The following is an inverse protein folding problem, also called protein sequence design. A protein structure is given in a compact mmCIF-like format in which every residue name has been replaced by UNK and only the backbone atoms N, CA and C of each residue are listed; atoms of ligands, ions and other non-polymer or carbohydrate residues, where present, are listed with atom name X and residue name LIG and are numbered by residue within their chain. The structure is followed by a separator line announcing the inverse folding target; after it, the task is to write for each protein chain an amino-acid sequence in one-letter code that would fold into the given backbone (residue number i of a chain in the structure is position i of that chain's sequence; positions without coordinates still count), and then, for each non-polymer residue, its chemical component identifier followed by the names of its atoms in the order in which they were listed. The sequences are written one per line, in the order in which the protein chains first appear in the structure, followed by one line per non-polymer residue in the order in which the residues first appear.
data_IF_930164286929
#
_entry.id   IF_930164286929
#
_cell.length_a   1.000
_cell.length_b   1.000
_cell.length_c   1.000
_cell.angle_alpha   90.00
_cell.angle_beta   90.00
_cell.angle_gamma   90.00
#
_symmetry.space_group_name_H-M   'P 1'
#
loop_
_entity.id
_entity.type
_entity.pdbx_description
1 polymer ?
#
# COMPACT_ATOMS: atom_id res chain seq x y z
N UNK A 1 -14.50 38.84 -26.82
CA UNK A 1 -15.18 38.28 -28.38
C UNK A 1 -15.34 37.16 -28.63
N UNK A 2 -16.26 36.33 -29.40
CA UNK A 2 -16.58 35.29 -30.41
C UNK A 2 -15.09 33.97 -29.70
N UNK A 3 -15.81 32.57 -29.64
CA UNK A 3 -17.18 32.09 -30.30
C UNK A 3 -17.36 30.87 -29.12
N UNK A 4 -18.49 30.53 -29.59
CA UNK A 4 -19.44 29.42 -29.50
C UNK A 4 -18.84 28.67 -30.18
N UNK A 5 -19.73 26.90 -30.15
CA UNK A 5 -20.04 25.99 -31.26
C UNK A 5 -21.05 25.23 -29.51
N UNK A 6 -21.85 24.81 -30.42
CA UNK A 6 -22.98 24.01 -29.67
C UNK A 6 -24.15 22.72 -30.70
N UNK A 7 -24.57 22.01 -30.32
CA UNK A 7 -25.38 20.81 -30.11
C UNK A 7 -24.37 19.92 -30.82
N UNK A 8 -24.57 18.55 -30.09
CA UNK A 8 -25.75 17.70 -29.40
C UNK A 8 -26.64 17.35 -29.91
N UNK A 9 -26.75 15.84 -29.75
CA UNK A 9 -28.34 15.43 -30.27
C UNK A 9 -28.86 13.85 -29.04
N UNK A 10 -29.95 14.23 -28.81
CA UNK A 10 -30.25 13.13 -28.11
C UNK A 10 -30.78 11.25 -29.04
N UNK A 11 -30.94 10.36 -28.31
CA UNK A 11 -31.97 9.28 -28.83
C UNK A 11 -31.74 8.33 -27.38
N UNK A 12 -32.91 7.64 -27.11
CA UNK A 12 -33.39 6.95 -26.00
C UNK A 12 -33.57 5.23 -26.80
N UNK A 13 -32.93 4.33 -25.61
CA UNK A 13 -33.63 3.13 -25.24
C UNK A 13 -34.49 2.51 -26.67
N UNK A 14 -34.17 1.26 -26.89
CA UNK A 14 -35.54 -0.16 -27.37
C UNK A 14 -34.80 -1.30 -26.59
N UNK A 15 -35.44 -2.01 -26.57
CA UNK A 15 -35.37 -3.42 -25.75
C UNK A 15 -35.75 -4.49 -26.64
N UNK A 16 -34.42 -5.83 -26.60
CA UNK A 16 -35.11 -7.11 -26.76
C UNK A 16 -34.71 -7.88 -25.59
N UNK A 17 -35.08 -9.38 -25.62
CA UNK A 17 -34.91 -10.56 -24.68
C UNK A 17 -34.93 -11.44 -24.81
N UNK A 18 -34.34 -12.37 -24.36
CA UNK A 18 -34.80 -14.36 -24.25
C UNK A 18 -33.42 -14.62 -22.74
N UNK A 19 -33.52 -15.42 -22.16
CA UNK A 19 -34.30 -16.86 -22.26
C UNK A 19 -33.40 -17.50 -22.89
N UNK A 20 -32.94 -19.31 -22.50
CA UNK A 20 -33.72 -19.69 -21.31
C UNK A 20 -32.71 -21.04 -20.93
N UNK A 21 -32.91 -21.36 -19.63
CA UNK A 21 -32.20 -22.16 -19.27
C UNK A 21 -31.79 -23.52 -19.51
N UNK A 22 -30.38 -23.74 -19.18
CA UNK A 22 -30.58 -25.91 -18.47
C UNK A 22 -30.13 -26.59 -19.67
N UNK A 23 -29.41 -27.76 -19.28
CA UNK A 23 -29.14 -28.30 -17.98
C UNK A 23 -28.38 -29.78 -18.60
N UNK A 24 -27.26 -30.16 -17.49
CA UNK A 24 -27.15 -31.20 -16.96
C UNK A 24 -26.42 -32.76 -17.64
N UNK A 25 -25.06 -33.16 -17.37
CA UNK A 25 -25.03 -34.69 -17.22
C UNK A 25 -25.01 -35.67 -18.98
N UNK A 26 -24.36 -36.77 -18.88
CA UNK A 26 -23.79 -37.18 -17.81
C UNK A 26 -22.83 -38.66 -18.79
N UNK A 27 -21.78 -39.00 -18.13
CA UNK A 27 -21.09 -40.23 -18.33
C UNK A 27 -20.43 -40.77 -19.29
N UNK A 28 -19.23 -41.32 -19.50
CA UNK A 28 -18.54 -42.65 -18.93
C UNK A 28 -17.50 -43.31 -19.19
N UNK A 29 -15.91 -43.12 -19.04
CA UNK A 29 -16.07 -44.83 -18.54
C UNK A 29 -14.55 -45.57 -20.20
N UNK A 30 -13.45 -46.12 -19.15
CA UNK A 30 -13.35 -47.52 -19.89
C UNK A 30 -11.83 -46.45 -21.00
N UNK A 31 -11.02 -46.97 -21.54
CA UNK A 31 -10.33 -48.35 -21.26
C UNK A 31 -8.62 -48.53 -21.95
N UNK A 32 -7.53 -49.05 -21.93
CA UNK A 32 -6.73 -49.72 -20.84
C UNK A 32 -4.81 -50.38 -21.24
N UNK A 33 -4.79 -50.70 -20.42
CA UNK A 33 -3.43 -52.33 -20.64
C UNK A 33 -2.62 -51.73 -21.22
N UNK A 34 -1.39 -51.69 -20.33
CA UNK A 34 0.21 -52.48 -20.01
C UNK A 34 1.45 -52.75 -21.11
N UNK A 35 2.46 -52.45 -20.42
CA UNK A 35 3.58 -53.41 -21.14
C UNK A 35 4.65 -52.22 -22.29
N UNK A 36 6.18 -53.37 -22.52
CA UNK A 36 6.86 -53.62 -21.48
C UNK A 36 8.46 -53.07 -21.66
N UNK A 37 8.95 -53.42 -21.09
CA UNK A 37 10.98 -53.33 -21.22
C UNK A 37 11.89 -52.67 -22.02
N UNK A 38 13.03 -52.50 -22.24
CA UNK A 38 14.11 -52.98 -21.09
C UNK A 38 15.75 -52.87 -21.43
N UNK A 39 16.80 -52.57 -20.79
CA UNK A 39 17.73 -53.43 -21.17
C UNK A 39 18.97 -52.12 -21.11
N UNK A 40 20.48 -51.78 -20.24
CA UNK A 40 21.65 -51.91 -20.27
C UNK A 40 22.75 -50.80 -21.12
N UNK A 41 22.95 -49.92 -20.23
CA UNK A 41 24.61 -49.75 -20.18
C UNK A 41 25.78 -49.90 -21.28
N UNK A 42 26.56 -48.70 -21.21
CA UNK A 42 27.89 -48.90 -21.84
C UNK A 42 28.53 -47.78 -21.53
N UNK A 43 29.55 -47.46 -20.56
CA UNK A 43 30.68 -46.21 -20.87
C UNK A 43 31.82 -46.75 -21.88
N UNK A 44 32.40 -45.63 -21.83
CA UNK A 44 33.77 -45.69 -22.58
C UNK A 44 34.04 -44.17 -22.69
N UNK A 45 35.18 -43.66 -22.24
CA UNK A 45 35.69 -42.26 -22.00
C UNK A 45 36.61 -41.51 -23.24
N UNK A 46 37.02 -40.25 -23.59
CA UNK A 46 38.66 -39.84 -24.24
C UNK A 46 38.94 -38.14 -23.74
N UNK A 47 39.68 -38.20 -23.55
CA UNK A 47 40.67 -36.87 -23.69
C UNK A 47 39.81 -35.45 -24.23
N UNK A 48 40.06 -33.98 -23.20
CA UNK A 48 39.56 -32.64 -23.38
C UNK A 48 41.11 -32.32 -24.13
N UNK A 49 39.84 -31.05 -25.42
CA UNK A 49 40.91 -30.01 -25.71
C UNK A 49 40.76 -28.48 -24.68
N UNK A 50 41.64 -27.97 -24.33
CA UNK A 50 41.40 -26.40 -23.39
C UNK A 50 41.31 -25.62 -24.53
N UNK A 51 39.86 -25.06 -24.44
CA UNK A 51 40.40 -23.17 -24.58
C UNK A 51 39.85 -22.44 -23.56
N UNK A 52 39.94 -21.47 -23.39
CA UNK A 52 40.32 -20.11 -23.19
C UNK A 52 39.01 -20.30 -21.81
N UNK A 53 39.81 -19.81 -20.45
CA UNK A 53 38.63 -19.52 -19.35
C UNK A 53 38.27 -18.12 -19.30
N UNK A 54 36.55 -18.49 -20.61
CA UNK A 54 35.70 -17.43 -19.71
C UNK A 54 35.23 -17.29 -18.31
N UNK A 55 35.52 -16.24 -17.66
CA UNK A 55 35.53 -15.55 -16.41
C UNK A 55 34.35 -15.70 -16.47
N UNK A 56 32.88 -16.39 -15.75
CA UNK A 56 31.53 -16.63 -14.94
C UNK A 56 31.39 -15.47 -14.84
N UNK A 57 30.35 -14.63 -16.35
CA UNK A 57 29.72 -13.25 -16.08
C UNK A 57 28.84 -14.20 -15.16
N UNK A 58 27.69 -13.39 -13.92
CA UNK A 58 27.01 -14.12 -13.18
C UNK A 58 26.12 -14.43 -13.56
N UNK A 59 25.66 -15.49 -13.59
CA UNK A 59 24.35 -15.79 -13.64
C UNK A 59 23.18 -15.12 -13.27
N UNK A 60 22.77 -14.43 -14.07
CA UNK A 60 21.88 -13.58 -14.20
C UNK A 60 20.40 -14.42 -13.58
N UNK A 61 20.46 -14.52 -12.81
CA UNK A 61 18.86 -15.27 -12.42
C UNK A 61 17.68 -14.64 -12.43
N UNK A 62 16.99 -15.55 -13.51
CA UNK A 62 15.94 -15.11 -14.39
C UNK A 62 14.79 -14.82 -13.47
N UNK A 63 14.56 -15.44 -12.00
CA UNK A 63 13.93 -14.79 -10.90
C UNK A 63 14.21 -13.73 -10.24
N UNK A 64 15.12 -13.41 -10.15
CA UNK A 64 15.44 -11.89 -9.46
C UNK A 64 15.20 -10.62 -10.12
N UNK A 65 14.65 -9.25 -9.59
CA UNK A 65 14.60 -8.55 -10.85
C UNK A 65 14.50 -7.27 -9.66
N UNK A 66 16.53 -6.74 -9.89
CA UNK A 66 16.61 -5.32 -9.53
C UNK A 66 15.79 -4.58 -9.94
N UNK A 67 14.77 -3.41 -9.13
CA UNK A 67 13.57 -2.30 -9.13
C UNK A 67 14.30 -1.51 -9.07
N UNK A 68 15.50 -1.02 -7.84
CA UNK A 68 16.10 0.28 -7.70
C UNK A 68 17.57 -0.27 -7.07
N UNK A 69 18.14 0.77 -7.17
CA UNK A 69 19.73 0.20 -6.78
C UNK A 69 20.60 2.12 -6.26
N UNK A 70 20.38 2.43 -5.43
CA UNK A 70 21.45 3.57 -5.06
C UNK A 70 22.58 2.61 -3.56
N UNK A 71 23.45 4.00 -3.97
CA UNK A 71 24.59 3.95 -2.97
C UNK A 71 24.96 5.10 -2.25
N UNK A 72 24.50 4.82 -0.66
CA UNK A 72 24.48 5.48 0.45
C UNK A 72 24.70 5.14 1.80
N UNK A 73 25.45 6.29 2.63
CA UNK A 73 26.08 6.08 3.30
C UNK A 73 24.47 5.97 4.77
N UNK A 74 24.41 5.01 5.40
CA UNK A 74 23.39 4.09 6.16
C UNK A 74 23.55 4.27 7.39
N UNK A 75 24.86 3.75 7.75
CA UNK A 75 25.07 3.82 9.28
C UNK A 75 25.83 5.20 10.00
N UNK A 76 26.35 5.84 9.44
CA UNK A 76 27.12 6.65 9.68
C UNK A 76 28.77 6.76 9.65
N UNK A 77 29.52 5.92 8.95
CA UNK A 77 30.80 5.46 9.23
C UNK A 77 31.57 6.45 7.79
N UNK A 78 30.88 6.64 7.32
CA UNK A 78 31.40 7.39 5.36
C UNK A 78 31.56 6.79 4.52
N UNK A 79 31.81 5.40 4.79
CA UNK A 79 31.46 5.10 3.26
C UNK A 79 30.00 4.93 3.08
N UNK A 80 29.71 4.04 1.93
CA UNK A 80 28.37 3.95 1.18
C UNK A 80 27.69 2.85 0.77
N UNK A 81 26.91 2.17 1.62
CA UNK A 81 26.01 0.84 1.12
C UNK A 81 25.43 1.04 -0.15
N UNK A 82 25.50 -0.47 -0.91
CA UNK A 82 24.77 -0.79 -2.01
C UNK A 82 23.35 -1.23 -1.52
N UNK A 83 22.23 -0.56 -1.66
CA UNK A 83 20.93 -0.84 -1.43
C UNK A 83 20.28 -0.88 -2.86
N UNK A 84 19.99 -1.96 -2.79
CA UNK A 84 19.07 -2.71 -3.79
C UNK A 84 17.53 -3.20 -3.22
N UNK A 85 16.47 -2.71 -3.87
CA UNK A 85 15.14 -3.20 -3.79
C UNK A 85 15.26 -4.10 -4.86
N UNK A 86 14.24 -5.55 -4.92
CA UNK A 86 14.46 -6.63 -5.20
C UNK A 86 13.18 -7.45 -5.41
N UNK A 87 12.59 -7.70 -6.45
CA UNK A 87 11.25 -8.56 -6.35
C UNK A 87 12.19 -9.85 -6.82
N UNK A 88 11.75 -10.97 -6.49
CA UNK A 88 11.79 -12.52 -6.73
C UNK A 88 10.77 -12.60 -7.12
N UNK A 89 10.53 -13.45 -8.16
CA UNK A 89 9.33 -14.42 -8.81
C UNK A 89 9.73 -15.49 -7.98
N UNK A 90 8.71 -16.28 -7.69
CA UNK A 90 8.67 -17.19 -7.39
C UNK A 90 7.44 -17.95 -7.82
N UNK A 91 8.22 -19.01 -8.45
CA UNK A 91 7.58 -19.95 -9.24
C UNK A 91 6.76 -21.58 -8.76
N UNK A 92 5.54 -21.01 -8.37
CA UNK A 92 4.23 -22.24 -7.63
C UNK A 92 4.71 -23.30 -8.32
N UNK A 93 4.85 -24.62 -7.86
CA UNK A 93 4.71 -26.03 -8.55
C UNK A 93 3.22 -26.19 -8.79
N UNK A 94 2.63 -25.49 -9.51
CA UNK A 94 0.83 -25.44 -9.62
C UNK A 94 0.76 -24.28 -10.76
N UNK A 95 -0.17 -24.35 -11.42
CA UNK A 95 -1.36 -23.75 -12.92
C UNK A 95 -1.41 -22.49 -12.66
N UNK A 96 -0.55 -21.48 -13.19
CA UNK A 96 -0.89 -20.53 -13.41
C UNK A 96 -1.23 -19.05 -12.71
N UNK A 97 -2.27 -19.60 -11.78
CA UNK A 97 -3.02 -18.49 -11.24
C UNK A 97 -2.12 -17.69 -9.44
N UNK A 98 -1.57 -18.95 -8.73
CA UNK A 98 -1.24 -18.82 -7.46
C UNK A 98 0.56 -18.35 -7.76
N UNK A 99 1.11 -17.18 -8.39
CA UNK A 99 2.24 -17.00 -8.76
C UNK A 99 2.48 -16.05 -7.15
N UNK A 100 3.65 -15.73 -6.62
CA UNK A 100 4.13 -15.07 -5.49
C UNK A 100 5.24 -14.09 -5.76
N UNK A 101 5.03 -12.70 -5.51
CA UNK A 101 6.03 -12.07 -5.45
C UNK A 101 6.74 -12.01 -4.28
N UNK A 102 8.10 -12.01 -3.82
CA UNK A 102 8.72 -11.58 -3.00
C UNK A 102 9.27 -10.24 -2.65
N UNK A 103 9.60 -9.45 -1.80
CA UNK A 103 10.32 -8.34 -1.99
C UNK A 103 10.87 -7.98 -0.99
N UNK A 104 12.57 -7.94 -1.26
CA UNK A 104 13.43 -8.13 -0.86
C UNK A 104 14.08 -6.50 -1.14
N UNK A 105 14.69 -6.25 0.40
CA UNK A 105 15.77 -5.46 0.37
C UNK A 105 16.84 -5.57 1.02
N UNK A 106 18.21 -5.45 -0.12
CA UNK A 106 19.42 -5.99 -0.35
C UNK A 106 20.51 -4.97 0.06
N UNK A 107 21.34 -5.27 1.00
CA UNK A 107 22.27 -4.23 1.40
C UNK A 107 23.69 -4.65 1.47
N UNK A 108 24.79 -4.28 0.63
CA UNK A 108 25.96 -4.84 0.30
C UNK A 108 26.86 -3.69 0.62
N UNK A 109 27.93 -3.89 1.81
CA UNK A 109 28.69 -3.20 1.86
C UNK A 109 30.18 -3.91 2.18
N UNK A 110 30.67 -3.61 2.77
CA UNK A 110 33.02 -4.47 3.55
C UNK A 110 32.49 -5.29 3.70
N UNK A 111 32.13 -5.61 4.94
CA UNK A 111 31.59 -6.72 5.65
C UNK A 111 30.78 -7.81 4.82
N UNK A 112 29.99 -7.71 4.27
CA UNK A 112 29.17 -8.83 3.04
C UNK A 112 27.96 -8.09 2.34
N UNK A 113 27.09 -8.93 2.53
CA UNK A 113 25.19 -8.82 2.07
C UNK A 113 24.45 -9.47 2.39
N UNK A 114 23.43 -8.60 2.99
CA UNK A 114 22.20 -8.60 3.59
C UNK A 114 21.14 -8.85 2.93
N UNK A 115 19.99 -9.71 3.22
CA UNK A 115 18.85 -9.75 2.53
C UNK A 115 17.26 -10.04 2.97
N UNK A 116 16.87 -9.06 3.47
CA UNK A 116 15.43 -8.79 4.38
C UNK A 116 14.27 -8.36 3.41
N UNK A 117 14.09 -9.94 3.82
CA UNK A 117 12.57 -9.86 2.89
C UNK A 117 11.47 -9.02 3.41
N UNK A 118 10.89 -7.75 2.61
CA UNK A 118 9.98 -6.71 3.59
C UNK A 118 8.76 -7.61 3.38
N UNK A 119 8.65 -7.64 1.85
CA UNK A 119 7.27 -8.51 1.58
C UNK A 119 6.83 -9.54 0.74
N UNK A 120 5.97 -10.13 1.17
CA UNK A 120 5.53 -11.90 0.26
C UNK A 120 3.78 -11.23 0.42
N UNK A 121 3.46 -12.20 -0.92
CA UNK A 121 2.15 -11.42 -1.58
C UNK A 121 1.88 -12.31 -3.05
N UNK A 122 0.85 -12.89 -3.16
CA UNK A 122 -0.04 -12.95 -4.34
C UNK A 122 0.41 -11.89 -5.88
N UNK A 123 1.17 -12.41 -6.97
CA UNK A 123 1.27 -11.27 -8.01
C UNK A 123 0.08 -11.15 -8.58
N UNK A 124 -0.21 -9.82 -8.76
CA UNK A 124 -0.75 -9.18 -9.20
C UNK A 124 -0.56 -7.47 -10.08
N UNK A 125 -1.61 -6.55 -10.05
CA UNK A 125 -0.88 -4.87 -10.82
C UNK A 125 -0.23 -4.66 -10.09
N UNK A 126 -0.24 -4.36 -8.72
CA UNK A 126 1.02 -3.94 -7.73
C UNK A 126 2.07 -4.55 -7.68
N UNK A 127 3.13 -3.74 -7.47
CA UNK A 127 4.45 -3.66 -7.48
C UNK A 127 4.64 -4.34 -6.11
N UNK A 128 6.14 -4.62 -5.65
CA UNK A 128 6.04 -4.88 -4.28
C UNK A 128 6.40 -3.70 -3.50
N UNK A 129 7.50 -2.64 -3.72
CA UNK A 129 7.27 -1.22 -3.65
C UNK A 129 6.44 -0.43 -3.94
N UNK A 130 6.33 0.91 -3.55
CA UNK A 130 6.19 2.20 -3.89
C UNK A 130 6.80 3.28 -4.18
N UNK A 131 7.93 3.12 -3.09
CA UNK A 131 8.92 4.66 -3.02
C UNK A 131 9.75 3.81 -1.93
N UNK A 132 11.09 4.25 -1.67
CA UNK A 132 12.00 4.43 -0.91
C UNK A 132 12.38 5.55 -0.36
N UNK A 133 12.47 5.81 1.03
CA UNK A 133 13.28 7.06 1.76
C UNK A 133 14.31 6.63 2.66
N UNK A 134 15.01 7.39 3.05
CA UNK A 134 16.20 7.56 4.08
C UNK A 134 16.33 8.59 5.02
N UNK A 135 15.79 8.46 6.22
CA UNK A 135 15.43 9.32 7.58
C UNK A 135 16.01 8.37 8.35
N UNK A 136 16.38 9.33 9.45
CA UNK A 136 16.31 9.38 11.06
C UNK A 136 14.79 9.14 11.59
N UNK A 137 14.89 8.02 12.20
CA UNK A 137 13.19 7.63 12.76
C UNK A 137 12.81 7.27 13.99
N UNK A 138 13.74 7.00 14.49
CA UNK A 138 14.20 6.44 16.04
C UNK A 138 15.09 7.67 17.27
N UNK A 139 15.86 8.39 16.35
CA UNK A 139 16.17 9.64 16.60
C UNK A 139 17.65 9.42 16.93
N UNK A 140 18.10 7.60 16.81
CA UNK A 140 19.79 7.46 16.99
C UNK A 140 20.79 7.72 16.46
N UNK A 141 20.81 8.50 15.43
CA UNK A 141 21.46 9.79 14.18
C UNK A 141 21.97 9.13 13.02
N UNK A 142 21.33 7.70 12.72
CA UNK A 142 21.90 6.92 11.76
C UNK A 142 20.66 6.74 10.75
N UNK A 143 20.79 6.50 9.41
CA UNK A 143 19.42 7.07 8.94
C UNK A 143 19.01 5.15 8.23
N UNK A 144 17.46 5.78 8.88
CA UNK A 144 16.35 4.16 8.67
C UNK A 144 16.12 4.21 7.21
N UNK A 145 15.74 2.93 6.77
CA UNK A 145 15.42 2.78 5.37
C UNK A 145 13.61 2.13 5.75
N UNK A 146 13.12 3.39 5.16
CA UNK A 146 11.71 3.55 5.07
C UNK A 146 10.86 2.77 3.59
N UNK A 147 10.14 1.84 3.94
CA UNK A 147 9.60 1.41 2.11
C UNK A 147 8.04 1.18 2.23
N UNK A 148 7.18 1.82 1.15
CA UNK A 148 6.19 1.82 1.09
C UNK A 148 5.73 0.62 -0.17
N UNK A 149 4.78 0.08 0.63
CA UNK A 149 4.22 -1.38 -0.11
C UNK A 149 2.50 -1.43 -0.25
N UNK A 150 2.60 -1.17 -1.96
CA UNK A 150 1.09 -1.15 -2.35
C UNK A 150 0.49 -2.28 -1.97
N UNK A 151 -0.51 -1.99 -1.17
CA UNK A 151 -1.77 -3.76 -1.40
C UNK A 151 -1.87 -4.23 -2.70
N UNK A 152 -2.65 -3.81 -3.46
CA UNK A 152 -3.19 -4.18 -4.47
C UNK A 152 -2.97 -2.98 -5.73
N UNK A 153 -3.40 -3.67 -7.20
CA UNK A 153 -3.09 -2.50 -7.60
C UNK A 153 -4.03 -1.55 -8.62
N UNK A 154 -5.18 -1.32 -7.86
CA UNK A 154 -6.02 -0.18 -7.87
C UNK A 154 -5.81 0.71 -7.18
N UNK A 155 -6.41 1.85 -7.76
CA UNK A 155 -6.06 3.42 -6.65
C UNK A 155 -6.72 3.26 -5.47
N UNK A 156 -7.33 2.45 -4.97
CA UNK A 156 -8.34 2.12 -3.87
C UNK A 156 -7.88 1.45 -2.67
N UNK A 157 -6.25 0.90 -2.50
CA UNK A 157 -6.23 -0.06 -1.36
C UNK A 157 -5.19 -0.03 -0.79
N UNK A 158 -4.54 -0.57 0.65
CA UNK A 158 -4.14 0.03 2.02
C UNK A 158 -2.60 0.32 1.35
N UNK A 159 -1.42 1.41 1.50
CA UNK A 159 -0.09 1.11 1.38
C UNK A 159 0.39 0.90 3.54
N UNK A 160 0.61 -0.15 2.96
CA UNK A 160 1.68 -1.27 3.98
C UNK A 160 2.51 -0.49 3.89
N UNK A 161 3.91 -1.00 5.18
CA UNK A 161 5.20 0.02 5.11
C UNK A 161 5.98 -0.97 5.61
N UNK A 162 7.23 -0.56 5.29
CA UNK A 162 8.09 -1.30 6.66
C UNK A 162 9.28 -0.84 6.62
N UNK A 163 9.90 -0.69 7.77
CA UNK A 163 10.94 0.05 8.22
C UNK A 163 12.33 -0.67 8.84
N UNK A 164 13.34 -0.24 8.78
CA UNK A 164 14.57 -1.09 8.92
C UNK A 164 15.78 -0.43 10.23
N UNK A 165 16.50 0.06 10.73
CA UNK A 165 17.73 0.44 11.25
C UNK A 165 18.69 -0.58 11.13
N UNK A 166 19.54 0.05 10.32
CA UNK A 166 21.16 -1.08 10.07
C UNK A 166 22.05 -1.26 10.89
N UNK A 167 21.97 0.00 12.02
CA UNK A 167 22.52 -0.05 13.43
C UNK A 167 22.38 -1.08 14.16
N UNK A 168 20.93 -1.25 14.59
CA UNK A 168 20.41 -1.95 15.68
C UNK A 168 19.82 -3.54 14.84
N UNK A 169 19.53 -3.49 13.23
CA UNK A 169 19.32 -4.89 12.71
C UNK A 169 17.83 -4.94 12.89
N UNK A 170 16.90 -3.88 13.76
CA UNK A 170 15.39 -3.84 14.09
C UNK A 170 14.92 -3.73 12.78
N UNK A 171 13.62 -4.49 12.46
CA UNK A 171 12.43 -3.76 11.24
C UNK A 171 11.47 -3.81 12.03
N UNK A 172 10.23 -3.26 11.37
CA UNK A 172 9.21 -3.65 11.48
C UNK A 172 8.47 -3.29 10.33
N UNK A 173 7.27 -4.08 10.17
CA UNK A 173 6.16 -4.01 9.24
C UNK A 173 4.87 -3.79 9.39
N UNK A 174 4.22 -2.66 8.90
CA UNK A 174 2.99 -2.32 9.12
C UNK A 174 2.16 -3.46 7.65
N UNK A 175 1.21 -4.36 8.48
CA UNK A 175 -0.22 -4.73 7.47
C UNK A 175 -1.43 -4.83 8.28
N UNK A 176 -2.54 -4.88 7.77
CA UNK A 176 -3.60 -4.98 8.23
C UNK A 176 -3.87 -5.70 9.53
N UNK A 177 -3.26 -6.41 9.72
CA UNK A 177 -3.51 -7.61 11.18
C UNK A 177 -2.38 -7.45 11.92
N UNK A 178 -1.71 -6.15 11.88
CA UNK A 178 -0.77 -5.94 12.87
C UNK A 178 -1.13 -5.13 14.40
N UNK A 179 -1.38 -6.04 15.19
CA UNK A 179 -1.70 -5.35 16.60
C UNK A 179 -0.85 -4.43 17.23
N UNK A 180 0.15 -3.63 16.45
CA UNK A 180 0.77 -2.44 17.22
C UNK A 180 0.28 -0.82 16.71
N UNK A 181 -0.50 -1.31 15.34
CA UNK A 181 -1.06 -0.43 14.31
C UNK A 181 -1.99 -0.81 13.96
N UNK A 182 -3.25 -0.93 15.10
CA UNK A 182 -5.06 -0.90 14.97
C UNK A 182 -5.35 0.20 14.13
N UNK A 183 -5.38 0.24 13.15
CA UNK A 183 -6.28 1.35 12.51
C UNK A 183 -7.61 1.27 12.51
N UNK A 184 -8.16 -0.05 12.57
CA UNK A 184 -9.58 -0.03 12.27
C UNK A 184 -9.66 -0.25 13.83
N UNK A 185 -9.74 -0.14 14.72
CA UNK A 185 -9.90 0.35 16.02
C UNK A 185 -9.51 2.06 16.48
N UNK A 186 -8.71 2.53 15.71
CA UNK A 186 -8.43 3.79 15.25
C UNK A 186 -9.75 4.41 14.74
N UNK A 187 -9.77 4.24 13.09
CA UNK A 187 -11.39 4.51 12.86
C UNK A 187 -12.66 4.20 13.39
N UNK A 188 -12.87 2.82 13.96
CA UNK A 188 -14.08 2.56 14.61
C UNK A 188 -14.16 3.55 16.28
N UNK A 189 -13.37 4.32 16.15
CA UNK A 189 -13.17 5.20 17.81
C UNK A 189 -13.94 6.79 17.21
N UNK A 190 -14.12 6.78 16.18
CA UNK A 190 -14.97 8.04 15.43
C UNK A 190 -16.73 8.06 15.17
N UNK A 191 -17.51 8.89 15.92
CA UNK A 191 -18.19 9.03 15.51
C UNK A 191 -19.33 10.46 15.06
N UNK A 192 -20.04 10.31 13.75
CA UNK A 192 -20.05 10.93 13.03
C UNK A 192 -22.44 11.52 13.45
N UNK A 193 -22.50 12.85 13.44
CA UNK A 193 -24.25 13.24 14.15
C UNK A 193 -24.70 14.34 13.13
N UNK A 194 -25.02 14.46 12.22
CA UNK A 194 -26.19 15.80 11.27
C UNK A 194 -26.09 16.81 12.50
N UNK A 195 -25.73 17.76 12.67
CA UNK A 195 -26.38 18.93 13.85
C UNK A 195 -26.98 20.24 12.79
N UNK A 196 -27.48 19.88 11.66
CA UNK A 196 -27.93 20.94 11.09
C UNK A 196 -27.09 21.30 9.91
N UNK A 197 -27.85 22.72 9.16
CA UNK A 197 -27.47 23.77 8.48
C UNK A 197 -26.02 22.61 7.52
N UNK A 198 -26.17 21.55 6.78
CA UNK A 198 -25.13 21.34 5.85
C UNK A 198 -23.91 20.99 7.18
N UNK A 199 -23.60 21.38 8.66
CA UNK A 199 -23.03 20.45 9.23
C UNK A 199 -23.02 19.27 10.02
N UNK A 200 -21.78 18.44 9.89
CA UNK A 200 -21.56 16.98 10.50
C UNK A 200 -20.76 17.58 11.63
N UNK A 201 -21.11 16.94 12.71
CA UNK A 201 -20.17 16.78 13.96
C UNK A 201 -19.03 15.60 13.88
N UNK A 202 -18.09 15.77 14.19
CA UNK A 202 -16.95 14.61 14.09
C UNK A 202 -16.28 14.40 15.60
N UNK A 203 -16.71 13.48 16.78
CA UNK A 203 -16.27 13.32 17.57
C UNK A 203 -15.40 11.76 17.89
N UNK A 204 -14.56 11.90 19.20
CA UNK A 204 -14.30 10.59 18.94
C UNK A 204 -13.89 10.60 20.88
N UNK A 205 -14.36 9.38 21.69
CA UNK A 205 -14.27 9.46 23.13
C UNK A 205 -13.51 8.75 23.20
N UNK A 206 -13.21 8.12 22.62
CA UNK A 206 -11.38 7.78 23.16
C UNK A 206 -10.16 8.84 23.23
N UNK A 207 -10.33 9.87 22.26
CA UNK A 207 -9.32 10.92 22.93
C UNK A 207 -9.55 11.95 23.18
N UNK A 208 -11.46 12.07 23.74
CA UNK A 208 -11.73 13.51 23.84
C UNK A 208 -12.31 14.60 22.73
N UNK A 209 -12.59 14.02 21.58
CA UNK A 209 -11.91 15.10 20.44
C UNK A 209 -13.70 15.34 20.29
N UNK A 210 -14.25 16.82 19.91
CA UNK A 210 -15.46 17.02 19.46
C UNK A 210 -15.27 18.09 18.21
N UNK A 211 -15.09 17.94 17.03
CA UNK A 211 -15.40 18.71 15.96
C UNK A 211 -16.27 19.19 14.76
N UNK A 212 -16.24 19.68 14.03
CA UNK A 212 -17.25 20.12 12.57
C UNK A 212 -16.98 20.26 11.40
N UNK A 213 -17.26 19.29 11.01
CA UNK A 213 -17.34 18.82 9.03
C UNK A 213 -18.06 19.98 8.44
N UNK A 214 -17.43 20.36 7.50
CA UNK A 214 -18.58 21.18 6.32
C UNK A 214 -19.05 20.14 5.06
N UNK A 215 -20.51 20.31 5.31
CA UNK A 215 -20.76 18.98 4.16
C UNK A 215 -21.56 20.19 3.50
N UNK A 216 -22.09 21.24 3.33
CA UNK A 216 -22.52 22.05 2.65
C UNK A 216 -21.78 22.41 1.12
N UNK A 217 -21.27 21.60 0.58
CA UNK A 217 -20.12 22.03 -0.85
C UNK A 217 -20.81 22.67 -2.19
N UNK A 218 -21.67 23.74 -2.47
CA UNK A 218 -22.15 24.00 -3.22
C UNK A 218 -23.53 23.42 -3.88
N UNK A 219 -24.07 22.10 -3.37
CA UNK A 219 -25.15 21.28 -3.42
C UNK A 219 -26.29 22.49 -3.29
N UNK A 220 -26.69 22.95 -3.81
CA UNK A 220 -28.21 24.02 -3.43
C UNK A 220 -29.30 23.35 -3.54
N UNK A 221 -29.85 22.36 -4.05
CA UNK A 221 -31.26 21.58 -4.02
C UNK A 221 -31.01 20.45 -2.69
N UNK A 222 -30.28 20.23 -1.90
CA UNK A 222 -29.96 18.69 -1.22
C UNK A 222 -31.14 19.18 0.39
N UNK A 223 -31.75 18.21 0.17
CA UNK A 223 -32.86 18.44 1.15
C UNK A 223 -32.10 18.18 2.89
N UNK A 224 -32.56 18.67 3.89
CA UNK A 224 -31.93 18.08 5.53
C UNK A 224 -32.37 16.48 5.66
N UNK A 225 -33.12 15.80 4.70
CA UNK A 225 -33.37 14.37 4.99
C UNK A 225 -32.10 13.83 4.24
N UNK A 226 -31.59 14.07 2.94
CA UNK A 226 -30.48 13.61 2.86
C UNK A 226 -29.19 13.93 3.90
N UNK A 227 -29.21 15.24 4.21
CA UNK A 227 -27.99 15.13 5.11
C UNK A 227 -27.94 14.03 5.98
N UNK A 228 -29.50 13.79 6.57
CA UNK A 228 -29.72 12.71 8.04
C UNK A 228 -28.73 11.74 7.66
N UNK A 229 -28.39 11.69 6.23
CA UNK A 229 -27.90 9.95 5.99
C UNK A 229 -26.28 10.32 6.37
N UNK A 230 -25.52 11.00 6.62
CA UNK A 230 -24.30 11.22 6.55
C UNK A 230 -23.70 10.91 8.23
N UNK A 231 -24.88 10.34 9.06
CA UNK A 231 -25.23 9.87 10.40
C UNK A 231 -24.09 8.45 10.26
N UNK A 232 -24.13 8.13 8.92
CA UNK A 232 -23.84 6.33 8.49
C UNK A 232 -21.87 7.18 8.20
N UNK A 233 -21.67 7.87 7.59
CA UNK A 233 -20.14 8.25 7.77
C UNK A 233 -19.49 7.88 8.89
N UNK A 234 -18.08 7.09 7.87
CA UNK A 234 -17.35 6.01 8.72
C UNK A 234 -15.72 6.73 8.12
N UNK A 235 -14.58 6.35 9.38
CA UNK A 235 -13.10 6.58 8.99
C UNK A 235 -12.96 4.93 8.10
N UNK A 236 -12.35 5.30 7.38
CA UNK A 236 -11.19 4.01 6.73
C UNK A 236 -9.92 4.46 6.81
N UNK A 237 -9.26 3.54 6.58
CA UNK A 237 -7.30 3.39 6.46
C UNK A 237 -7.25 3.92 5.09
N UNK A 238 -7.95 4.11 4.62
CA UNK A 238 -7.78 4.02 3.24
C UNK A 238 -8.21 4.85 1.97
N UNK A 239 -7.39 5.78 1.14
CA UNK A 239 -8.08 7.04 0.19
C UNK A 239 -8.13 6.33 -0.94
N UNK A 240 -9.23 7.10 -1.99
CA UNK A 240 -9.44 6.62 -2.81
C UNK A 240 -9.15 7.11 -4.17
N UNK A 241 -8.41 8.21 -4.32
CA UNK A 241 -7.97 8.92 -4.83
C UNK A 241 -7.60 10.40 -4.52
N UNK A 242 -6.10 10.49 -4.26
CA UNK A 242 -5.48 11.91 -3.82
C UNK A 242 -4.68 12.31 -3.86
N UNK A 243 -4.45 13.84 -3.83
CA UNK A 243 -3.01 14.16 -4.11
C UNK A 243 -1.76 13.61 -3.25
N UNK A 244 -0.55 14.17 -3.78
CA UNK A 244 0.67 13.81 -2.92
C UNK A 244 0.46 13.78 -1.74
N UNK A 245 0.02 14.94 -1.47
CA UNK A 245 0.00 15.43 0.23
C UNK A 245 -1.23 14.34 0.91
N UNK A 246 -1.68 13.67 0.55
CA UNK A 246 -3.13 13.18 1.29
C UNK A 246 -2.62 11.29 1.04
N UNK A 247 -1.47 11.34 1.42
CA UNK A 247 -0.71 9.51 1.36
C UNK A 247 -0.12 9.36 2.25
N UNK A 248 0.58 8.20 2.60
CA UNK A 248 1.36 7.40 3.81
C UNK A 248 2.27 7.99 3.18
N UNK A 249 3.47 8.78 4.04
CA UNK A 249 4.59 9.28 3.74
C UNK A 249 5.44 9.17 5.32
N UNK A 250 6.50 10.22 4.36
CA UNK A 250 7.65 10.63 6.10
C UNK A 250 7.09 12.25 5.63
N UNK A 251 6.90 12.43 6.99
CA UNK A 251 7.01 14.17 7.37
C UNK A 251 8.30 14.32 8.33
N UNK A 252 8.44 15.89 8.37
CA UNK A 252 9.41 16.81 9.58
C UNK A 252 8.61 17.34 10.31
N UNK A 253 8.71 17.53 11.60
CA UNK A 253 8.37 18.18 12.39
C UNK A 253 9.06 19.19 12.62
N UNK A 254 8.35 20.67 13.07
CA UNK A 254 9.18 22.08 13.38
C UNK A 254 10.40 21.74 14.30
N UNK A 255 10.86 20.64 15.09
CA UNK A 255 11.71 20.30 15.97
C UNK A 255 12.48 19.35 15.31
N UNK A 256 12.30 18.79 13.33
CA UNK A 256 13.49 18.46 12.98
C UNK A 256 12.90 16.91 12.71
N UNK A 257 12.80 16.23 14.23
CA UNK A 257 11.97 15.07 13.67
C UNK A 257 11.08 14.42 13.07
N UNK A 258 11.30 13.22 12.33
CA UNK A 258 10.71 12.52 11.41
C UNK A 258 9.72 11.90 12.11
N UNK A 259 8.18 11.95 11.17
CA UNK A 259 6.79 11.41 11.65
C UNK A 259 6.38 10.42 10.42
N UNK A 260 5.63 9.28 10.74
CA UNK A 260 4.98 8.27 9.33
C UNK A 260 3.83 9.13 9.67
N UNK A 261 3.41 9.81 8.61
CA UNK A 261 1.70 10.06 8.30
C UNK A 261 0.92 8.95 7.93
N UNK A 262 0.00 9.06 8.32
CA UNK A 262 -0.82 7.47 7.78
C UNK A 262 -2.54 8.43 7.32
N UNK A 263 -2.86 8.62 6.27
CA UNK A 263 -4.42 9.51 6.28
C UNK A 263 -5.45 8.66 6.34
N UNK A 264 -6.62 8.66 6.86
CA UNK A 264 -7.67 8.00 6.61
C UNK A 264 -8.77 8.83 6.12
N UNK A 265 -9.20 8.41 5.40
CA UNK A 265 -10.61 8.56 4.65
C UNK A 265 -11.68 8.84 5.42
N UNK A 266 -12.88 10.18 5.16
CA UNK A 266 -14.11 10.41 6.20
C UNK A 266 -15.10 10.24 4.93
N UNK A 267 -15.61 9.04 4.93
CA UNK A 267 -16.47 8.93 3.35
C UNK A 267 -17.94 8.87 4.30
N UNK A 268 -18.76 10.08 2.94
CA UNK A 268 -20.00 10.57 2.88
C UNK A 268 -21.06 9.21 2.82
N UNK A 269 -22.15 9.87 2.06
CA UNK A 269 -23.20 9.19 1.73
C UNK A 269 -23.09 7.97 0.41
N UNK A 270 -21.53 8.02 -0.06
CA UNK A 270 -21.48 7.11 -1.36
C UNK A 270 -19.87 7.34 -0.81
N UNK A 271 -19.51 5.83 -0.67
CA UNK A 271 -17.74 5.76 -1.00
C UNK A 271 -17.11 6.29 -1.89
N UNK A 272 -17.30 7.12 -2.51
CA UNK A 272 -16.49 8.22 -3.33
C UNK A 272 -16.88 9.63 -3.34
N UNK A 273 -17.58 9.83 -2.00
CA UNK A 273 -17.70 11.07 -1.41
C UNK A 273 -16.85 10.94 0.05
N UNK A 274 -15.96 11.34 -0.25
CA UNK A 274 -14.64 11.89 0.92
C UNK A 274 -15.14 13.52 1.02
N UNK A 275 -15.53 13.37 2.30
CA UNK A 275 -15.86 14.60 3.28
C UNK A 275 -14.49 15.76 4.03
N UNK A 276 -13.65 14.62 4.31
CA UNK A 276 -12.82 14.76 5.10
C UNK A 276 -11.60 13.79 5.59
N UNK A 277 -10.49 14.31 5.85
CA UNK A 277 -9.34 13.14 6.44
C UNK A 277 -9.11 13.42 8.02
N UNK A 278 -9.06 12.10 8.72
CA UNK A 278 -7.99 11.67 9.77
C UNK A 278 -6.68 11.30 9.82
N UNK A 279 -5.56 12.17 9.69
CA UNK A 279 -4.33 12.24 9.27
C UNK A 279 -3.63 11.80 10.93
N UNK A 280 -2.85 10.72 10.90
CA UNK A 280 -2.50 10.22 11.79
C UNK A 280 -0.86 9.59 11.62
N UNK A 281 -0.07 10.41 13.01
CA UNK A 281 0.84 10.77 12.93
C UNK A 281 1.58 9.72 14.50
N UNK A 282 2.54 8.43 13.70
CA UNK A 282 2.98 8.25 14.50
C UNK A 282 4.83 8.60 13.96
N UNK A 283 5.68 8.45 15.02
CA UNK A 283 7.29 8.51 15.94
C UNK A 283 7.62 7.24 15.98
N UNK A 284 8.89 6.63 15.16
CA UNK A 284 9.25 5.20 15.96
C UNK A 284 9.63 5.34 17.32
N UNK A 285 9.72 4.66 18.20
CA UNK A 285 10.32 4.32 19.66
C UNK A 285 11.83 3.45 19.87
N UNK A 286 12.17 3.45 20.65
CA UNK A 286 13.29 2.84 21.53
C UNK A 286 13.47 1.28 21.10
N UNK A 287 12.19 0.92 20.68
CA UNK A 287 11.70 -0.45 20.44
C UNK A 287 11.53 -1.18 18.68
N UNK A 288 11.97 -0.09 18.36
CA UNK A 288 11.72 0.23 16.82
C UNK A 288 10.14 -0.04 16.34
N UNK A 289 9.73 0.80 16.92
CA UNK A 289 8.15 0.42 17.07
C UNK A 289 7.55 1.82 16.50
N UNK A 290 6.52 2.37 15.44
CA UNK A 290 5.81 3.32 15.12
C UNK A 290 4.41 3.03 16.26
N UNK A 291 4.87 4.77 17.32
CA UNK A 291 3.76 5.28 18.36
C UNK A 291 2.88 6.20 18.03
N UNK A 292 1.35 6.01 17.77
CA UNK A 292 1.02 7.10 17.54
C UNK A 292 0.80 8.52 18.33
N UNK A 293 1.27 9.66 17.83
CA UNK A 293 1.66 11.02 18.74
C UNK A 293 0.73 12.15 18.74
N UNK A 294 -0.08 12.23 17.20
CA UNK A 294 -1.45 13.13 17.01
C UNK A 294 -1.82 12.42 15.88
N UNK A 295 -3.27 12.82 16.12
CA UNK A 295 -4.33 13.17 15.03
C UNK A 295 -4.86 14.65 14.55
N UNK A 296 -4.37 14.84 13.54
CA UNK A 296 -4.89 16.02 12.60
C UNK A 296 -6.62 15.70 11.65
N UNK A 297 -7.33 16.43 12.18
CA UNK A 297 -8.58 16.75 11.10
C UNK A 297 -8.61 17.54 10.29
N UNK A 298 -8.90 16.90 9.56
CA UNK A 298 -9.25 17.87 8.16
C UNK A 298 -10.27 18.04 7.31
N UNK A 299 -11.46 19.14 6.94
CA UNK A 299 -12.22 19.32 6.04
C UNK A 299 -11.54 19.96 4.83
N UNK A 300 -12.42 19.30 4.25
CA UNK A 300 -12.17 19.25 2.22
C UNK A 300 -12.87 20.50 1.96
N UNK A 301 -13.31 21.41 2.56
CA UNK A 301 -14.38 22.79 2.21
C UNK A 301 -14.05 23.43 0.84
N UNK A 302 -14.63 23.25 -0.04
CA UNK A 302 -15.95 24.66 -0.95
C UNK A 302 -14.33 24.55 -1.96
N UNK A 303 -12.97 24.82 -1.53
CA UNK A 303 -12.06 25.21 -2.91
C UNK A 303 -11.27 24.46 -2.81
N UNK A 304 -11.21 23.04 -2.22
CA UNK A 304 -10.48 21.88 -2.06
C UNK A 304 -9.19 21.79 -1.31
N UNK A 305 -9.18 23.28 -0.47
CA UNK A 305 -8.42 23.64 0.50
C UNK A 305 -8.47 22.98 1.97
N UNK A 306 -7.03 22.06 2.42
CA UNK A 306 -6.98 21.58 3.09
C UNK A 306 -7.31 22.57 4.59
N UNK A 307 -8.31 22.22 5.22
CA UNK A 307 -8.35 23.47 6.65
C UNK A 307 -8.03 22.51 7.82
N UNK A 308 -7.35 22.27 8.47
CA UNK A 308 -7.14 21.21 10.19
C UNK A 308 -7.85 22.26 10.85
N UNK A 309 -8.99 21.41 11.37
CA UNK A 309 -10.19 21.64 12.49
C UNK A 309 -10.33 21.17 13.57
N UNK A 310 -8.91 20.11 12.93
CA UNK A 310 -8.60 19.55 15.43
C UNK A 310 -6.73 19.08 14.80
N UNK A 311 -6.41 19.25 15.67
CA UNK A 311 -5.20 18.47 16.12
C UNK A 311 -5.33 18.17 17.52
N UNK A 312 -5.01 16.61 17.82
CA UNK A 312 -5.29 15.77 18.72
C UNK A 312 -4.12 15.22 19.33
N UNK A 313 -3.46 15.76 20.39
CA UNK A 313 -2.57 14.75 20.81
C UNK A 313 -2.55 13.51 22.06
N UNK A 314 -2.00 12.52 21.47
CA UNK A 314 -1.74 11.65 22.08
C UNK A 314 -0.85 11.62 23.10
N UNK A 315 -1.13 10.79 24.36
CA UNK A 315 0.19 10.52 25.34
C UNK A 315 0.44 9.96 25.90
#
# INVERSE_FOLDING_TARGET
MLSLISCGKSNEVKTSANKEQNSSSDNSVKNDVQQDKDSEDSQVTSATPKDPQTTPKPLEDKNVEVLKQENIDIDGDKKTEKIEILKIKQDSEGSGENREYEGKLRITDDNGTEDLTFIKKQAGLAGVYSNIEYNDLDGDGVLDIFIEIPEVGSSFTMSYFFIYNPKTKSSYKFVEDNQYINLRNLADSFSFDYVGSGTLEIASSRFGYKGRLNISDGRQDTSEEMFLGYNRSWVEPVPIEMGADSRLMLVRTHEGKTEIKIPMCIFGLATADIIGEVDAYYTVDNSFKPVLKRLEIIDYGKDNKLNIIGNIKVN
#
